data_IF_467774992527
#
_entry.id   IF_467774992527
#
_cell.length_a   1.000
_cell.length_b   1.000
_cell.length_c   1.000
_cell.angle_alpha   90.00
_cell.angle_beta   90.00
_cell.angle_gamma   90.00
#
_symmetry.space_group_name_H-M   'P 1'
#
loop_
_entity.id
_entity.type
_entity.pdbx_description
1 polymer ?
#
# COMPACT_ATOMS: atom_id res chain seq x y z
N UNK A 1 4.42 -5.68 26.05
CA UNK A 1 4.81 -5.36 24.54
C UNK A 1 3.82 -4.74 24.08
N UNK A 2 4.13 -3.45 23.30
CA UNK A 2 3.17 -2.49 22.60
C UNK A 2 2.91 -3.26 21.38
N UNK A 3 1.52 -3.91 21.45
CA UNK A 3 1.33 -4.29 19.96
C UNK A 3 1.03 -2.72 19.29
N UNK A 4 1.55 -2.75 18.06
CA UNK A 4 1.11 -1.94 16.94
C UNK A 4 -0.21 -2.49 16.62
N UNK A 5 -0.87 -1.70 16.14
CA UNK A 5 -2.42 -2.20 15.83
C UNK A 5 -1.76 -1.79 13.89
N UNK A 6 -0.80 -3.12 13.53
CA UNK A 6 -1.10 -3.64 12.44
C UNK A 6 -2.59 -4.54 12.27
N UNK A 7 -3.21 -4.07 11.45
CA UNK A 7 -4.62 -4.36 11.21
C UNK A 7 -4.21 -5.84 11.33
N UNK A 8 -5.04 -6.49 12.07
CA UNK A 8 -4.95 -8.13 11.83
C UNK A 8 -5.80 -8.57 11.05
N UNK A 9 -5.49 -8.64 9.83
CA UNK A 9 -5.69 -9.09 8.41
C UNK A 9 -6.20 -10.49 8.08
N UNK A 10 -7.16 -10.76 8.16
CA UNK A 10 -7.96 -11.60 7.76
C UNK A 10 -7.58 -13.52 7.87
N UNK A 11 -6.07 -13.50 7.90
CA UNK A 11 -5.75 -15.19 8.64
C UNK A 11 -6.72 -15.54 9.77
N UNK A 12 -6.52 -14.76 10.79
CA UNK A 12 -7.17 -14.49 12.05
C UNK A 12 -8.37 -14.45 12.04
N UNK A 13 -8.92 -14.12 10.85
CA UNK A 13 -10.34 -13.50 10.64
C UNK A 13 -10.91 -15.05 9.97
N UNK A 14 -10.56 -15.44 9.19
CA UNK A 14 -11.20 -16.57 7.72
C UNK A 14 -10.63 -17.58 8.64
N UNK A 15 -9.63 -17.79 9.57
CA UNK A 15 -9.24 -18.85 10.44
C UNK A 15 -9.32 -18.41 11.64
N UNK A 16 -10.08 -17.78 12.06
CA UNK A 16 -10.13 -17.33 14.16
C UNK A 16 -9.78 -18.45 14.67
N UNK A 17 -10.74 -19.45 14.34
CA UNK A 17 -10.76 -20.35 15.07
C UNK A 17 -9.38 -20.85 15.09
N UNK A 18 -8.26 -21.77 13.91
CA UNK A 18 -7.61 -22.20 13.38
C UNK A 18 -6.49 -21.24 15.08
N UNK A 19 -6.32 -20.08 14.42
CA UNK A 19 -5.24 -19.32 14.91
C UNK A 19 -5.38 -18.64 16.77
N UNK A 20 -6.88 -18.75 17.00
CA UNK A 20 -7.02 -18.77 18.67
C UNK A 20 -6.77 -20.10 19.48
N UNK A 21 -6.84 -21.17 18.19
CA UNK A 21 -6.67 -22.49 18.77
C UNK A 21 -4.60 -22.20 19.32
N UNK A 22 -4.19 -21.94 17.93
CA UNK A 22 -2.80 -22.20 18.06
C UNK A 22 -2.21 -21.39 18.85
N UNK A 23 -2.50 -19.70 19.68
CA UNK A 23 -2.55 -19.44 20.44
C UNK A 23 -2.21 -19.70 21.70
N UNK A 24 -3.96 -20.11 22.26
CA UNK A 24 -4.10 -20.80 23.57
C UNK A 24 -3.05 -21.89 23.91
N UNK A 25 -2.53 -22.56 22.27
CA UNK A 25 -1.77 -23.59 23.08
C UNK A 25 -0.53 -23.18 22.89
N UNK A 26 -0.16 -22.21 22.05
CA UNK A 26 1.53 -21.95 21.86
C UNK A 26 1.64 -20.84 23.29
N UNK A 27 0.81 -20.18 24.11
CA UNK A 27 0.84 -19.33 25.51
C UNK A 27 0.77 -20.47 26.71
N UNK A 28 0.66 -22.16 26.32
CA UNK A 28 0.43 -23.92 27.08
C UNK A 28 1.95 -23.76 27.30
N UNK A 29 2.76 -23.83 25.95
CA UNK A 29 4.02 -24.63 25.98
C UNK A 29 5.72 -23.72 26.26
N UNK A 30 6.12 -23.77 26.85
CA UNK A 30 7.37 -22.78 27.13
C UNK A 30 7.91 -23.08 25.91
N UNK A 31 9.02 -22.28 25.00
CA UNK A 31 9.73 -22.36 24.26
C UNK A 31 11.01 -22.93 24.63
N UNK A 32 10.69 -24.80 24.37
CA UNK A 32 12.03 -25.15 23.84
C UNK A 32 11.85 -26.28 22.99
N UNK A 33 12.63 -26.54 21.54
CA UNK A 33 12.33 -27.35 20.94
C UNK A 33 12.16 -26.70 19.30
N UNK A 34 13.10 -26.88 18.40
CA UNK A 34 12.98 -26.45 17.17
C UNK A 34 12.16 -26.91 15.83
N UNK A 35 10.69 -26.79 16.35
CA UNK A 35 9.95 -27.96 15.43
C UNK A 35 8.96 -26.52 14.99
N UNK A 36 8.65 -26.64 13.18
CA UNK A 36 7.96 -25.70 12.92
C UNK A 36 6.21 -25.35 13.83
N UNK A 37 5.84 -24.27 13.73
CA UNK A 37 4.41 -24.40 14.22
C UNK A 37 3.68 -25.44 13.24
N UNK A 38 3.70 -25.61 12.34
CA UNK A 38 3.09 -26.42 11.45
C UNK A 38 3.13 -28.04 11.84
N UNK A 39 4.69 -28.42 12.11
CA UNK A 39 4.74 -29.98 12.55
C UNK A 39 4.38 -29.89 13.75
N UNK A 40 3.97 -29.12 15.02
CA UNK A 40 3.64 -29.01 16.34
C UNK A 40 2.00 -29.13 16.42
N UNK A 41 1.44 -28.81 15.59
CA UNK A 41 -0.21 -28.61 15.01
C UNK A 41 -0.44 -30.35 14.76
N UNK A 42 0.16 -30.66 13.30
CA UNK A 42 0.45 -31.85 12.79
C UNK A 42 0.47 -33.04 14.00
N UNK A 43 1.33 -33.04 14.67
CA UNK A 43 1.25 -34.05 15.85
C UNK A 43 0.54 -34.40 16.52
N UNK A 44 -0.44 -33.21 17.01
CA UNK A 44 -1.68 -32.97 17.80
C UNK A 44 -3.27 -33.32 17.32
N UNK A 45 -2.77 -33.50 16.03
CA UNK A 45 -4.09 -34.42 15.16
C UNK A 45 -4.64 -32.96 14.60
N UNK A 46 -4.66 -31.39 14.78
CA UNK A 46 -4.94 -30.45 13.68
C UNK A 46 -4.72 -30.71 12.52
N UNK A 47 -5.36 -30.78 11.12
CA UNK A 47 -4.79 -30.82 9.76
C UNK A 47 -5.02 -29.82 9.41
N UNK A 48 -3.52 -29.55 9.51
CA UNK A 48 -3.43 -28.20 8.71
C UNK A 48 -3.48 -28.36 7.20
N UNK A 49 -4.06 -27.53 6.45
CA UNK A 49 -4.67 -27.81 4.99
C UNK A 49 -3.31 -27.87 3.95
N UNK A 50 -3.62 -28.84 3.11
CA UNK A 50 -2.24 -28.70 2.34
C UNK A 50 -1.82 -27.81 1.32
N UNK A 51 -0.88 -27.07 2.00
CA UNK A 51 -0.62 -25.79 1.39
C UNK A 51 -0.28 -24.72 1.98
N UNK A 52 -0.55 -25.00 3.41
CA UNK A 52 -0.86 -23.76 5.10
C UNK A 52 0.64 -24.17 5.60
N UNK A 53 1.23 -25.56 5.19
CA UNK A 53 2.41 -25.63 6.04
C UNK A 53 3.70 -24.96 5.60
N UNK A 54 3.35 -23.81 4.97
CA UNK A 54 4.56 -22.68 4.65
C UNK A 54 3.90 -21.49 4.38
N UNK A 55 2.74 -21.43 4.36
CA UNK A 55 2.02 -19.78 4.19
C UNK A 55 2.50 -18.79 4.88
N UNK A 56 2.71 -19.11 6.25
CA UNK A 56 3.54 -18.64 7.26
C UNK A 56 4.90 -18.01 7.19
N UNK A 57 5.66 -18.48 5.77
CA UNK A 57 7.31 -18.73 5.93
C UNK A 57 7.59 -18.57 4.42
N UNK A 58 6.87 -17.35 3.63
CA UNK A 58 7.02 -17.45 2.24
C UNK A 58 8.78 -16.32 1.90
N UNK A 59 8.92 -15.86 3.17
CA UNK A 59 10.06 -15.30 3.05
C UNK A 59 11.08 -15.03 4.38
N UNK A 60 12.11 -14.87 4.74
CA UNK A 60 12.70 -15.14 6.12
C UNK A 60 13.14 -13.86 6.38
N UNK A 61 12.21 -13.25 7.00
CA UNK A 61 11.89 -11.62 7.36
C UNK A 61 11.20 -11.33 9.22
N UNK A 62 11.59 -10.26 9.44
CA UNK A 62 11.16 -10.15 11.06
C UNK A 62 9.70 -10.14 11.19
N UNK A 63 8.65 -9.63 10.06
CA UNK A 63 7.23 -10.06 9.55
C UNK A 63 6.73 -11.60 9.41
N UNK A 64 7.87 -12.18 8.72
CA UNK A 64 7.40 -13.58 8.93
C UNK A 64 7.12 -14.36 9.80
N UNK A 65 8.35 -14.35 10.73
CA UNK A 65 8.70 -14.62 12.24
C UNK A 65 7.70 -13.83 13.16
N UNK A 66 6.38 -13.27 12.58
CA UNK A 66 6.29 -12.57 13.50
C UNK A 66 6.81 -11.48 14.73
N UNK A 67 7.80 -11.23 14.62
CA UNK A 67 8.94 -10.34 15.34
C UNK A 67 8.25 -8.69 15.50
N UNK A 68 7.60 -8.12 13.81
CA UNK A 68 7.54 -6.89 13.87
C UNK A 68 6.24 -6.64 12.57
N UNK A 69 5.59 -5.83 12.37
CA UNK A 69 4.35 -5.63 11.64
C UNK A 69 5.24 -4.71 10.92
N UNK A 70 4.26 -4.70 9.32
CA UNK A 70 4.96 -3.67 8.38
C UNK A 70 3.67 -2.60 8.62
N UNK A 71 4.48 -1.37 8.51
CA UNK A 71 3.34 -0.08 8.00
C UNK A 71 2.82 -0.16 6.57
N UNK A 72 1.47 0.49 6.96
CA UNK A 72 0.34 0.25 5.62
C UNK A 72 -0.26 1.83 5.62
N UNK A 73 -1.09 1.94 4.47
CA UNK A 73 -1.51 3.21 4.71
C UNK A 73 -2.95 3.08 5.42
N UNK A 74 -3.91 3.74 5.98
CA UNK A 74 -4.98 3.81 6.01
C UNK A 74 -5.45 4.49 5.00
N UNK A 75 -6.75 3.41 4.56
CA UNK A 75 -7.59 3.90 3.59
C UNK A 75 -8.86 4.79 4.35
N UNK A 76 -8.87 6.25 4.02
CA UNK A 76 -9.80 6.96 4.06
C UNK A 76 -10.91 6.56 2.90
N UNK A 77 -12.27 6.70 3.28
CA UNK A 77 -13.40 6.95 2.22
C UNK A 77 -13.55 8.30 1.64
N UNK A 78 -13.90 8.79 1.09
CA UNK A 78 -14.67 10.19 0.76
C UNK A 78 -16.44 10.30 1.25
N UNK A 79 -16.63 11.36 2.01
CA UNK A 79 -17.86 11.42 2.98
C UNK A 79 -18.07 12.84 2.95
N UNK A 80 -18.34 13.03 4.09
CA UNK A 80 -18.93 14.97 4.41
C UNK A 80 -17.48 14.83 5.54
N UNK A 81 -16.96 16.15 5.30
CA UNK A 81 -15.78 16.25 6.66
C UNK A 81 -15.95 15.82 8.14
N UNK A 82 -17.08 15.84 8.29
CA UNK A 82 -17.21 14.99 9.91
C UNK A 82 -16.95 13.64 9.64
N UNK A 83 -17.72 12.67 8.83
CA UNK A 83 -17.74 11.59 8.48
C UNK A 83 -16.14 11.14 8.09
N UNK A 84 -15.30 12.24 7.58
CA UNK A 84 -14.06 11.68 7.04
C UNK A 84 -13.11 11.95 8.17
N UNK A 85 -13.38 12.96 8.77
CA UNK A 85 -12.77 13.42 10.47
C UNK A 85 -12.67 12.29 11.25
N UNK A 86 -14.22 11.82 11.38
CA UNK A 86 -14.13 10.47 12.19
C UNK A 86 -13.21 9.23 11.74
N UNK A 87 -13.24 8.88 10.35
CA UNK A 87 -13.33 7.89 9.66
C UNK A 87 -11.16 7.87 10.02
N UNK A 88 -11.06 8.86 9.85
CA UNK A 88 -9.35 9.59 10.32
C UNK A 88 -8.96 9.38 11.52
N UNK A 89 -9.32 9.87 12.65
CA UNK A 89 -9.35 10.14 14.00
C UNK A 89 -9.44 8.17 14.05
N UNK A 90 -9.96 7.61 13.84
CA UNK A 90 -10.50 6.04 13.72
C UNK A 90 -8.97 5.76 13.26
N UNK A 91 -8.40 6.01 12.57
CA UNK A 91 -7.06 5.32 12.07
C UNK A 91 -6.08 5.71 12.32
N UNK A 92 -6.19 6.68 13.16
CA UNK A 92 -4.95 7.47 13.79
C UNK A 92 -5.00 6.52 15.35
N UNK A 93 -6.13 6.41 15.65
CA UNK A 93 -6.38 5.94 17.06
C UNK A 93 -5.58 4.43 16.97
N UNK A 94 -5.95 3.34 16.13
CA UNK A 94 -5.39 2.42 15.24
C UNK A 94 -4.14 2.52 14.82
N UNK A 95 -2.63 3.47 15.24
CA UNK A 95 -1.85 3.50 14.85
C UNK A 95 -1.19 3.76 13.71
N UNK A 96 -1.90 4.38 12.65
CA UNK A 96 -1.77 4.64 11.38
C UNK A 96 -0.91 6.07 11.16
N UNK A 97 -0.04 6.28 10.51
CA UNK A 97 0.69 7.27 10.26
C UNK A 97 0.44 8.04 9.14
N UNK A 98 -0.08 7.31 7.88
CA UNK A 98 0.02 7.78 6.58
C UNK A 98 -1.61 7.13 6.19
N UNK A 99 -2.37 8.42 5.39
CA UNK A 99 -3.20 8.15 5.02
C UNK A 99 -3.68 8.74 4.07
N UNK A 100 -4.36 7.83 3.04
CA UNK A 100 -4.56 7.61 1.48
C UNK A 100 -6.02 8.27 1.37
N UNK A 101 -6.30 9.52 0.72
CA UNK A 101 -7.52 10.31 0.09
C UNK A 101 -7.96 10.17 -1.51
N UNK A 102 -8.53 9.32 -2.02
CA UNK A 102 -9.37 9.27 -3.21
C UNK A 102 -9.94 11.06 -3.24
N UNK A 103 -9.50 11.59 -4.47
CA UNK A 103 -10.09 12.40 -5.08
C UNK A 103 -10.31 12.89 -6.58
N UNK A 104 -10.60 13.90 -7.38
CA UNK A 104 -11.03 13.61 -8.73
C UNK A 104 -12.16 12.78 -9.21
N UNK A 105 -13.16 12.42 -8.36
CA UNK A 105 -14.69 12.07 -8.24
C UNK A 105 -15.57 12.72 -8.36
N UNK A 106 -15.60 14.17 -7.74
CA UNK A 106 -16.53 15.07 -7.79
C UNK A 106 -16.09 16.41 -8.44
N UNK A 107 -16.51 17.46 -7.31
CA UNK A 107 -16.05 19.00 -6.93
C UNK A 107 -14.35 18.74 -6.26
N UNK A 108 -13.57 19.24 -7.67
CA UNK A 108 -11.69 19.28 -6.85
C UNK A 108 -11.93 19.75 -6.11
N UNK A 109 -12.80 21.38 -5.82
CA UNK A 109 -13.04 22.36 -4.75
C UNK A 109 -13.13 22.30 -3.63
N UNK A 110 -13.84 21.26 -3.47
CA UNK A 110 -14.64 20.40 -1.77
C UNK A 110 -13.51 19.65 -1.73
N UNK A 111 -13.55 18.69 -2.47
CA UNK A 111 -12.20 17.85 -2.10
C UNK A 111 -11.15 18.74 -1.51
N UNK A 112 -10.73 19.51 -2.02
CA UNK A 112 -9.31 20.54 -1.62
C UNK A 112 -9.84 21.56 -0.48
N UNK A 113 -10.89 21.53 0.12
CA UNK A 113 -11.42 22.23 1.38
C UNK A 113 -11.23 21.26 2.56
N UNK A 114 -11.80 20.03 2.06
CA UNK A 114 -11.55 19.15 2.77
C UNK A 114 -9.82 18.59 3.45
N UNK A 115 -9.19 18.37 2.45
CA UNK A 115 -7.78 18.72 2.64
C UNK A 115 -7.38 19.53 3.65
N UNK A 116 -7.81 20.76 2.95
CA UNK A 116 -7.28 22.35 3.90
C UNK A 116 -8.07 22.07 5.39
N UNK A 117 -8.70 21.51 5.62
CA UNK A 117 -9.49 21.46 7.29
C UNK A 117 -8.53 20.34 8.04
N UNK A 118 -8.24 19.56 7.51
CA UNK A 118 -7.57 17.94 7.75
C UNK A 118 -6.06 19.17 8.20
N UNK A 119 -5.76 19.57 7.53
CA UNK A 119 -3.91 19.76 7.88
C UNK A 119 -4.52 20.53 8.95
N UNK A 120 -5.88 21.68 8.91
CA UNK A 120 -5.62 22.84 9.71
C UNK A 120 -5.57 21.85 11.56
N UNK A 121 -6.15 20.91 11.44
CA UNK A 121 -5.89 19.99 12.71
C UNK A 121 -5.14 18.90 12.77
N UNK A 122 -4.57 18.37 11.86
CA UNK A 122 -2.98 17.90 11.60
C UNK A 122 -2.00 18.03 11.19
N UNK A 123 -0.93 18.37 11.68
CA UNK A 123 0.50 18.36 10.87
C UNK A 123 1.01 17.71 10.30
N UNK A 124 1.78 17.94 9.35
CA UNK A 124 2.41 16.59 8.60
C UNK A 124 3.02 15.68 9.37
N UNK A 125 3.64 15.92 10.37
CA UNK A 125 4.11 15.21 11.52
C UNK A 125 3.62 13.90 11.94
N UNK A 126 2.53 14.60 12.16
CA UNK A 126 1.29 13.83 12.63
C UNK A 126 0.33 12.64 11.68
N UNK A 127 0.08 13.34 10.34
CA UNK A 127 -0.17 12.46 9.35
C UNK A 127 0.49 12.76 8.10
N UNK A 128 0.89 11.66 7.44
CA UNK A 128 0.96 12.14 5.95
C UNK A 128 -0.25 11.48 5.51
N UNK A 129 -0.22 12.48 4.28
CA UNK A 129 -1.21 12.84 3.71
C UNK A 129 -0.93 11.92 2.24
N UNK A 130 -1.55 11.17 1.52
CA UNK A 130 -1.43 10.86 0.29
C UNK A 130 -2.60 11.14 -0.78
N UNK A 131 -2.86 11.31 -1.77
CA UNK A 131 -4.15 11.17 -2.73
C UNK A 131 -4.17 10.64 -4.04
N UNK A 132 -5.21 10.38 -4.44
CA UNK A 132 -5.38 9.14 -5.62
C UNK A 132 -6.58 9.68 -6.08
N UNK A 133 -6.08 10.21 -7.76
CA UNK A 133 -6.99 10.74 -8.33
C UNK A 133 -7.31 9.89 -9.13
N UNK A 134 -6.88 8.72 -9.55
CA UNK A 134 -7.33 7.49 -10.54
C UNK A 134 -7.66 7.75 -11.66
N UNK A 135 -6.61 8.97 -12.30
CA UNK A 135 -6.65 9.42 -13.64
C UNK A 135 -7.71 10.53 -13.45
N UNK A 136 -8.49 11.05 -12.69
CA UNK A 136 -9.21 11.61 -12.26
C UNK A 136 -9.57 13.54 -12.95
N UNK A 137 -8.14 14.23 -12.93
CA UNK A 137 -7.57 15.28 -13.87
C UNK A 137 -7.38 15.22 -15.10
N UNK A 138 -8.00 16.24 -15.75
CA UNK A 138 -8.01 16.72 -16.75
C UNK A 138 -6.32 16.54 -17.07
N UNK A 139 -6.21 16.77 -18.62
CA UNK A 139 -4.44 17.13 -18.83
C UNK A 139 -4.47 18.61 -18.81
N UNK A 140 -5.52 19.47 -19.09
CA UNK A 140 -5.37 20.80 -19.14
C UNK A 140 -5.70 21.80 -17.58
N UNK A 141 -5.71 21.42 -17.05
CA UNK A 141 -6.02 21.80 -15.60
C UNK A 141 -5.37 20.34 -14.44
N UNK A 142 -4.60 19.74 -15.08
CA UNK A 142 -4.02 19.06 -13.80
C UNK A 142 -2.67 20.23 -13.20
N UNK A 143 -2.06 20.43 -13.70
CA UNK A 143 -0.97 21.33 -13.04
C UNK A 143 -1.98 22.31 -12.50
N UNK A 144 -2.26 23.17 -12.26
CA UNK A 144 -3.23 23.72 -11.33
C UNK A 144 -3.87 23.78 -10.22
N UNK A 145 -4.45 22.34 -10.38
CA UNK A 145 -5.27 21.03 -9.22
C UNK A 145 -3.29 20.63 -8.32
N UNK A 146 -2.42 19.89 -8.84
CA UNK A 146 -1.08 19.80 -8.24
C UNK A 146 -0.52 21.25 -7.89
N UNK A 147 -0.80 22.36 -8.13
CA UNK A 147 -0.10 23.61 -7.23
C UNK A 147 -0.89 23.58 -6.04
N UNK A 148 -2.23 23.52 -6.29
CA UNK A 148 -3.37 24.06 -4.91
C UNK A 148 -3.19 22.38 -3.96
N UNK A 149 -3.11 21.16 -4.40
CA UNK A 149 -2.76 20.54 -3.36
C UNK A 149 -1.52 20.61 -2.80
N UNK A 150 -0.26 20.99 -3.34
CA UNK A 150 1.10 20.93 -3.10
C UNK A 150 0.76 22.25 -1.48
N UNK A 151 0.04 22.91 -1.32
CA UNK A 151 0.10 23.95 -0.26
C UNK A 151 -0.21 23.53 0.96
N UNK A 152 -0.80 22.00 0.95
CA UNK A 152 -1.09 21.01 2.19
C UNK A 152 -0.39 19.86 2.50
N UNK A 153 1.11 20.36 2.11
CA UNK A 153 1.87 19.13 2.77
C UNK A 153 1.58 17.54 2.15
N UNK A 154 1.49 17.42 1.35
CA UNK A 154 0.30 16.45 0.69
C UNK A 154 2.12 15.78 0.31
N UNK A 155 2.34 14.32 0.61
CA UNK A 155 3.24 13.91 0.14
C UNK A 155 3.07 13.51 -1.03
N UNK A 156 2.09 12.94 -1.52
CA UNK A 156 2.16 12.13 -3.46
C UNK A 156 0.69 12.17 -3.53
N UNK A 157 0.89 12.15 -5.34
CA UNK A 157 -0.90 12.19 -5.93
C UNK A 157 -0.60 10.89 -6.54
N UNK A 158 -1.37 9.24 -6.80
CA UNK A 158 -1.40 8.83 -7.55
C UNK A 158 -2.17 9.30 -8.92
N UNK A 159 -1.52 8.62 -9.53
CA UNK A 159 -1.98 9.03 -10.99
C UNK A 159 -3.21 9.94 -11.56
N UNK A 160 -2.63 11.41 -11.61
CA UNK A 160 -3.52 12.56 -11.61
C UNK A 160 -4.15 12.48 -13.12
N UNK A 161 -3.88 11.83 -13.89
CA UNK A 161 -4.48 12.13 -15.32
C UNK A 161 -4.50 10.58 -16.01
N UNK A 162 -5.82 10.33 -16.89
CA UNK A 162 -5.68 9.08 -17.49
C UNK A 162 -4.39 8.44 -17.55
N UNK A 163 -4.38 7.30 -18.08
CA UNK A 163 -2.83 6.95 -18.49
C UNK A 163 -3.26 6.07 -20.22
N UNK A 164 -2.08 6.18 -20.79
CA UNK A 164 -1.43 6.40 -22.35
C UNK A 164 -1.59 7.66 -22.69
N UNK A 165 -1.07 8.33 -21.94
CA UNK A 165 -0.74 9.97 -22.46
C UNK A 165 0.73 10.74 -21.45
N UNK A 166 1.61 9.47 -22.17
CA UNK A 166 2.96 9.53 -21.48
C UNK A 166 3.99 11.22 -21.96
N UNK A 167 3.48 11.86 -23.06
CA UNK A 167 4.05 13.32 -23.28
C UNK A 167 3.19 14.20 -22.40
N UNK A 168 2.31 14.38 -22.00
CA UNK A 168 1.62 14.84 -20.76
C UNK A 168 2.03 14.45 -19.69
N UNK A 169 1.91 13.19 -19.13
CA UNK A 169 2.45 12.62 -17.89
C UNK A 169 4.13 12.87 -17.63
N UNK A 170 4.47 12.73 -18.71
CA UNK A 170 6.45 13.62 -18.88
C UNK A 170 6.43 14.75 -18.25
N UNK A 171 5.41 16.25 -18.93
CA UNK A 171 5.57 17.05 -18.40
C UNK A 171 5.20 17.48 -17.16
N UNK A 172 3.96 17.40 -16.94
CA UNK A 172 3.47 16.98 -15.13
C UNK A 172 4.79 16.19 -14.15
N UNK A 173 5.04 15.47 -14.68
CA UNK A 173 6.49 14.89 -13.49
C UNK A 173 7.60 15.75 -12.99
N UNK A 174 7.35 16.62 -14.75
CA UNK A 174 9.16 17.55 -14.89
C UNK A 174 8.65 18.64 -14.11
N UNK A 175 7.34 18.79 -14.28
CA UNK A 175 7.12 20.69 -13.66
C UNK A 175 6.24 20.69 -12.46
N UNK A 176 5.93 19.41 -11.96
CA UNK A 176 4.67 19.31 -10.68
C UNK A 176 5.67 19.75 -9.45
N UNK A 177 4.71 20.53 -8.63
CA UNK A 177 5.12 21.14 -7.04
C UNK A 177 5.09 19.60 -6.16
N UNK A 178 4.21 18.96 -6.46
CA UNK A 178 3.57 17.36 -5.73
C UNK A 178 4.31 15.95 -6.15
N UNK A 179 5.07 15.47 -5.73
CA UNK A 179 5.54 14.48 -6.16
C UNK A 179 4.42 13.37 -6.83
N UNK A 180 4.82 12.75 -8.10
CA UNK A 180 3.62 12.03 -8.88
C UNK A 180 4.26 10.40 -8.47
N UNK A 181 2.88 9.89 -8.45
CA UNK A 181 3.43 8.13 -8.40
C UNK A 181 2.45 7.82 -9.63
N UNK A 182 2.81 7.01 -10.33
CA UNK A 182 2.18 6.16 -11.43
C UNK A 182 1.52 4.53 -10.82
N UNK A 183 0.34 4.29 -11.33
CA UNK A 183 -0.63 3.41 -10.91
C UNK A 183 -1.05 2.67 -12.44
N UNK A 184 -2.17 3.10 -12.56
CA UNK A 184 -2.86 2.52 -13.72
C UNK A 184 -1.69 2.52 -15.51
N UNK A 185 -1.09 3.70 -15.09
CA UNK A 185 0.25 3.72 -16.61
C UNK A 185 0.77 2.41 -16.77
N UNK A 186 0.95 1.46 -15.08
CA UNK A 186 2.03 0.59 -15.06
C UNK A 186 1.48 -0.84 -15.84
N UNK A 187 -0.18 -1.21 -15.59
CA UNK A 187 -0.61 -1.92 -16.34
C UNK A 187 -0.80 -2.30 -17.29
N UNK A 188 -0.26 -3.47 -17.89
CA UNK A 188 -0.04 -3.96 -18.62
C UNK A 188 1.23 -3.61 -19.37
N UNK A 189 1.98 -3.25 -18.91
CA UNK A 189 3.36 -3.10 -19.22
C UNK A 189 4.17 -4.42 -18.72
N UNK A 190 4.22 -5.21 -19.52
CA UNK A 190 5.36 -6.15 -19.48
C UNK A 190 6.53 -6.99 -19.69
N UNK A 191 6.64 -6.32 -20.58
CA UNK A 191 7.78 -6.32 -21.83
C UNK A 191 9.25 -5.87 -20.67
N UNK A 192 10.40 -6.30 -20.72
CA UNK A 192 10.94 -5.63 -19.68
C UNK A 192 11.20 -4.09 -20.87
N UNK A 193 11.87 -3.98 -21.93
CA UNK A 193 12.03 -2.83 -22.94
C UNK A 193 10.58 -1.63 -22.68
N UNK A 194 9.78 -2.54 -22.42
CA UNK A 194 8.72 -1.50 -22.44
C UNK A 194 8.55 -0.63 -21.37
N UNK A 195 9.08 -0.95 -19.79
CA UNK A 195 8.99 -0.68 -18.92
C UNK A 195 10.38 0.15 -18.36
N UNK A 196 11.56 0.17 -19.32
CA UNK A 196 11.97 1.03 -19.82
C UNK A 196 11.78 2.37 -20.33
N UNK A 197 11.30 2.03 -21.52
CA UNK A 197 10.93 3.15 -22.21
C UNK A 197 10.23 4.35 -21.70
N UNK A 198 9.41 3.62 -20.65
CA UNK A 198 7.80 4.19 -19.97
C UNK A 198 8.83 5.05 -18.87
N UNK A 199 9.46 4.27 -17.87
CA UNK A 199 10.32 5.24 -16.75
C UNK A 199 11.17 6.22 -17.67
N UNK A 200 12.14 5.71 -18.35
CA UNK A 200 12.59 6.98 -19.25
C UNK A 200 12.12 8.12 -20.06
N UNK A 201 10.85 8.19 -20.06
CA UNK A 201 10.09 8.96 -20.81
C UNK A 201 9.05 9.95 -19.88
N UNK A 202 8.80 8.97 -18.85
CA UNK A 202 7.97 9.64 -18.28
C UNK A 202 8.45 10.27 -17.00
N UNK A 203 9.31 9.78 -16.17
CA UNK A 203 10.23 9.49 -15.29
C UNK A 203 10.07 10.79 -14.09
N UNK A 204 8.53 9.68 -13.37
CA UNK A 204 7.73 9.75 -12.39
C UNK A 204 8.57 10.09 -10.66
N UNK A 205 8.18 10.65 -9.80
CA UNK A 205 8.72 10.52 -8.72
C UNK A 205 8.63 9.05 -8.14
N UNK A 206 7.26 8.41 -7.82
CA UNK A 206 7.32 6.91 -7.97
C UNK A 206 6.43 6.09 -8.85
N UNK A 207 6.65 4.95 -8.66
CA UNK A 207 5.51 3.74 -9.12
C UNK A 207 5.15 2.64 -7.82
N UNK A 208 3.98 2.75 -8.26
CA UNK A 208 2.93 1.79 -7.47
C UNK A 208 3.24 0.60 -8.02
N UNK A 209 3.45 -0.57 -7.33
CA UNK A 209 3.37 -2.35 -7.45
C UNK A 209 2.34 -2.88 -7.40
N UNK A 210 1.17 -3.47 -8.03
CA UNK A 210 0.36 -4.26 -7.50
C UNK A 210 0.50 -5.96 -8.56
N UNK A 211 1.25 -6.77 -7.42
CA UNK A 211 1.40 -7.80 -7.89
C UNK A 211 1.00 -9.04 -8.77
N UNK A 212 -0.39 -8.74 -8.86
CA UNK A 212 -1.36 -9.49 -9.53
C UNK A 212 -1.82 -8.33 -11.05
N UNK A 213 -0.95 -7.53 -11.21
CA UNK A 213 -1.22 -6.70 -12.51
C UNK A 213 -0.13 -6.44 -13.18
N UNK A 214 1.06 -6.64 -12.48
CA UNK A 214 2.54 -6.61 -12.71
C UNK A 214 3.42 -7.74 -13.06
N UNK A 215 2.64 -8.89 -13.30
CA UNK A 215 3.66 -10.23 -13.49
C UNK A 215 4.44 -10.84 -12.44
N UNK A 216 3.27 -10.62 -11.20
CA UNK A 216 3.83 -11.20 -9.61
C UNK A 216 4.99 -10.52 -9.29
N UNK A 217 5.51 -11.06 -8.48
CA UNK A 217 6.89 -10.94 -7.63
C UNK A 217 7.54 -10.67 -8.18
N UNK A 218 8.27 -11.35 -9.46
CA UNK A 218 9.59 -11.77 -10.20
C UNK A 218 9.03 -9.85 -11.19
N UNK A 219 7.75 -9.51 -11.62
CA UNK A 219 7.55 -8.40 -12.70
C UNK A 219 7.59 -7.60 -12.02
N UNK A 220 7.42 -7.42 -10.45
CA UNK A 220 7.18 -6.20 -9.07
C UNK A 220 9.05 -5.74 -8.89
N UNK A 221 9.80 -6.81 -8.96
CA UNK A 221 11.06 -6.69 -8.56
C UNK A 221 11.90 -6.14 -9.76
N UNK A 222 11.55 -6.71 -11.57
CA UNK A 222 12.02 -6.21 -12.38
C UNK A 222 11.80 -4.11 -12.19
N UNK A 223 10.89 -4.36 -12.30
CA UNK A 223 10.23 -2.44 -12.13
C UNK A 223 11.36 -2.14 -10.71
N UNK A 224 11.03 -2.15 -9.51
CA UNK A 224 11.97 -2.13 -8.42
C UNK A 224 13.83 -1.87 -8.87
N UNK A 225 13.87 -2.60 -10.03
CA UNK A 225 15.13 -2.51 -10.42
C UNK A 225 15.19 -1.79 -11.42
N UNK A 226 14.69 -1.49 -12.12
CA UNK A 226 14.88 -0.51 -13.27
C UNK A 226 14.46 0.71 -12.54
N UNK A 227 13.29 0.83 -11.72
CA UNK A 227 13.23 2.54 -11.03
C UNK A 227 14.39 2.90 -10.02
N UNK A 228 14.95 1.65 -9.52
CA UNK A 228 16.04 2.38 -8.16
C UNK A 228 17.13 2.99 -9.23
N UNK A 229 17.40 2.23 -10.60
CA UNK A 229 18.32 2.71 -11.04
C UNK A 229 18.06 3.87 -11.71
N UNK A 230 16.72 4.74 -11.60
CA UNK A 230 16.82 6.17 -12.14
C UNK A 230 16.85 6.92 -11.16
N UNK A 231 16.38 6.31 -9.72
CA UNK A 231 16.40 7.01 -8.46
C UNK A 231 14.70 7.25 -8.61
N UNK A 232 13.87 6.65 -8.88
CA UNK A 232 12.45 6.72 -8.58
C UNK A 232 12.08 5.74 -7.92
N UNK A 233 11.52 6.08 -6.53
CA UNK A 233 10.81 5.15 -5.71
C UNK A 233 9.72 4.37 -5.98
N UNK A 234 9.75 3.59 -4.66
CA UNK A 234 8.12 2.43 -5.10
C UNK A 234 7.70 2.04 -4.21
N UNK A 235 6.35 1.61 -4.23
CA UNK A 235 5.59 0.75 -2.60
C UNK A 235 4.80 0.12 -3.60
N UNK A 236 4.84 -1.18 -2.44
CA UNK A 236 3.73 -1.98 -3.11
C UNK A 236 2.21 -2.24 -2.91
N UNK A 237 1.34 -2.38 -3.41
CA UNK A 237 0.14 -2.20 -2.78
C UNK A 237 -0.67 -3.39 -2.99
N UNK A 238 -2.11 -3.26 -2.96
CA UNK A 238 -2.93 -4.35 -3.07
C UNK A 238 -4.21 -4.43 -4.68
N UNK A 239 -4.75 -4.90 -5.41
CA UNK A 239 -5.40 -4.99 -6.37
C UNK A 239 -6.72 -5.87 -5.68
N UNK A 240 -7.36 -5.29 -4.50
CA UNK A 240 -8.11 -6.48 -3.62
C UNK A 240 -8.38 -7.69 -3.86
N UNK A 241 -6.80 -8.26 -3.58
CA UNK A 241 -6.71 -9.65 -3.33
C UNK A 241 -7.14 -9.94 -2.41
N UNK A 242 -7.74 -11.33 -2.35
CA UNK A 242 -8.49 -12.08 -1.46
C UNK A 242 -7.30 -12.58 0.31
N UNK A 243 -7.69 -12.76 1.28
CA UNK A 243 -6.84 -12.91 2.02
C UNK A 243 -5.59 -13.28 2.33
N UNK A 244 -5.20 -15.04 1.23
CA UNK A 244 -4.35 -15.35 0.84
C UNK A 244 -3.24 -14.53 -0.07
N UNK A 245 -3.91 -13.83 -1.48
CA UNK A 245 -2.77 -13.08 -1.98
C UNK A 245 -2.09 -11.55 -0.81
N UNK A 246 -3.14 -11.12 -0.11
CA UNK A 246 -2.66 -10.33 1.22
C UNK A 246 -1.99 -10.54 1.77
N UNK A 247 -1.65 -11.66 2.26
CA UNK A 247 -0.62 -12.43 3.06
C UNK A 247 0.91 -12.49 2.24
N UNK A 248 0.17 -12.63 0.75
CA UNK A 248 1.80 -12.98 0.31
C UNK A 248 2.15 -11.46 -0.64
N UNK A 249 1.44 -10.68 -0.53
CA UNK A 249 1.83 -8.99 -0.81
C UNK A 249 2.17 -8.35 0.30
N UNK A 250 1.83 -9.00 1.62
CA UNK A 250 2.62 -8.82 3.08
C UNK A 250 3.86 -8.81 3.32
N UNK A 251 4.04 -10.56 2.91
CA UNK A 251 5.59 -10.73 3.22
C UNK A 251 6.42 -10.55 2.44
N UNK A 252 6.05 -9.94 1.01
CA UNK A 252 6.89 -9.75 -0.43
C UNK A 252 6.99 -8.03 0.26
N UNK A 253 6.10 -7.16 0.50
CA UNK A 253 6.22 -5.95 0.78
C UNK A 253 7.52 -5.81 2.46
N UNK A 254 7.77 -7.16 2.71
CA UNK A 254 8.29 -6.67 4.40
C UNK A 254 9.89 -7.27 3.59
N UNK A 255 9.64 -7.85 2.85
CA UNK A 255 11.19 -8.19 2.34
C UNK A 255 12.05 -7.06 1.38
N UNK A 256 10.86 -6.33 0.99
CA UNK A 256 11.50 -5.74 -0.43
C UNK A 256 12.25 -3.93 0.58
#
# INVERSE_FOLDING_TARGET
MRAYPSITFGLETAFASFFDAAKKFLEIVPAEGAFSSSEMLKQKGISVPAGMENLTDLFDSPFGRGEEGITINGLVWMGTYEEMLARLEEKLQAGFHCVKLKIGAIDFFKELDLIKRIRDVYTKEQVELRVDANGGFLPENAMSQLEALAKYDIHSIEQPIKQHQWPKTAQLCRETPLPIALDEELIGVNVRSMKEALLDTIRPQYIILKPSLHGGIYGCNEWIELANQRGIGSWITSALESNIGLNAIAHYAAKV
#
